data_IF_879000230442
#
_entry.id   IF_879000230442
#
_cell.length_a   1.000
_cell.length_b   1.000
_cell.length_c   1.000
_cell.angle_alpha   90.00
_cell.angle_beta   90.00
_cell.angle_gamma   90.00
#
_symmetry.space_group_name_H-M   'P 1'
#
loop_
_entity.id
_entity.type
_entity.pdbx_description
1 polymer ?
#
# COMPACT_ATOMS: atom_id res chain seq x y z
N UNK A 1 -5.38 4.22 6.92
CA UNK A 1 -4.86 3.24 7.51
C UNK A 1 -6.10 3.96 8.91
N UNK A 2 -6.95 3.24 9.92
CA UNK A 2 -7.37 3.65 10.96
C UNK A 2 -6.51 3.95 12.39
N UNK A 3 -6.10 5.27 12.85
CA UNK A 3 -6.01 5.50 13.52
C UNK A 3 -5.73 5.53 15.36
N UNK A 4 -7.62 5.28 15.49
CA UNK A 4 -7.78 5.35 16.95
C UNK A 4 -7.09 3.83 17.52
N UNK A 5 -7.73 4.31 18.96
CA UNK A 5 -6.67 3.27 19.67
C UNK A 5 -8.27 1.93 19.96
N UNK A 6 -8.03 0.88 19.67
CA UNK A 6 -8.46 -0.17 19.92
C UNK A 6 -8.50 -0.59 21.90
N UNK A 7 -8.96 -0.27 22.19
CA UNK A 7 -9.70 -0.38 23.54
C UNK A 7 -9.92 -1.88 23.76
N UNK A 8 -9.98 -3.05 23.19
CA UNK A 8 -10.39 -4.14 23.38
C UNK A 8 -9.21 -4.85 23.15
N UNK A 9 -7.93 -4.31 22.09
CA UNK A 9 -6.58 -5.25 22.54
C UNK A 9 -6.40 -5.86 23.48
N UNK A 10 -5.91 -7.24 23.07
CA UNK A 10 -5.48 -8.08 24.78
C UNK A 10 -4.00 -7.71 24.78
N UNK A 11 -3.56 -6.42 24.79
CA UNK A 11 -2.18 -6.05 25.32
C UNK A 11 -2.51 -4.98 25.91
N UNK A 12 -0.94 -4.88 26.77
CA UNK A 12 -1.01 -3.94 27.64
C UNK A 12 0.23 -3.34 27.69
N UNK A 13 0.61 -1.82 27.06
CA UNK A 13 -0.94 -1.04 26.93
C UNK A 13 -1.32 -1.66 25.64
N UNK A 14 -2.76 -1.16 26.03
CA UNK A 14 -3.57 -0.95 24.92
C UNK A 14 -3.19 -0.07 23.45
N UNK A 15 -2.91 -0.62 21.97
CA UNK A 15 -2.27 -0.17 21.19
C UNK A 15 -3.78 0.56 20.04
N UNK A 16 -2.83 1.34 19.59
CA UNK A 16 -3.77 1.80 17.79
C UNK A 16 -3.76 1.06 16.78
N UNK A 17 -4.97 0.94 16.39
CA UNK A 17 -5.11 0.41 14.87
C UNK A 17 -4.03 -0.06 14.05
N UNK A 18 -3.90 1.31 14.20
CA UNK A 18 -2.40 1.57 12.77
C UNK A 18 -0.95 0.69 13.58
N UNK A 19 -0.53 0.38 14.82
CA UNK A 19 0.07 -0.31 15.34
C UNK A 19 -0.27 -1.61 15.15
N UNK A 20 -1.39 -2.12 15.52
CA UNK A 20 -1.76 -3.41 15.13
C UNK A 20 -1.55 -3.93 13.72
N UNK A 21 -2.05 -2.91 13.29
CA UNK A 21 -2.08 -3.13 11.59
C UNK A 21 -0.16 -3.53 11.32
N UNK A 22 0.37 -3.06 11.89
CA UNK A 22 2.33 -2.68 11.39
C UNK A 22 2.76 -4.08 12.08
N UNK A 23 2.41 -4.36 13.74
CA UNK A 23 3.04 -5.54 14.25
C UNK A 23 2.29 -6.40 14.73
N UNK A 24 1.56 -7.08 14.09
CA UNK A 24 0.82 -8.25 14.11
C UNK A 24 0.07 -8.89 12.84
N UNK A 25 0.19 -10.18 12.71
CA UNK A 25 -0.12 -11.08 11.36
C UNK A 25 -0.84 -11.01 11.15
N UNK A 26 -1.76 -11.02 10.65
CA UNK A 26 -3.20 -11.61 10.68
C UNK A 26 -4.17 -10.64 10.69
N UNK A 27 -3.71 -9.02 11.13
CA UNK A 27 -4.93 -8.21 11.37
C UNK A 27 -4.95 -7.13 10.38
N UNK A 28 -5.85 -6.35 10.34
CA UNK A 28 -6.50 -5.52 9.22
C UNK A 28 -8.04 -5.85 9.08
N UNK A 29 -8.47 -4.79 8.58
CA UNK A 29 -9.52 -5.17 7.87
C UNK A 29 -10.07 -5.39 6.91
N UNK A 30 -9.45 -6.24 6.31
CA UNK A 30 -9.43 -7.05 4.89
C UNK A 30 -10.40 -8.43 5.33
N UNK A 31 -10.67 -8.50 6.67
CA UNK A 31 -11.79 -10.08 6.20
C UNK A 31 -13.03 -10.02 6.59
N UNK A 32 -13.81 -8.57 6.14
CA UNK A 32 -15.15 -8.81 6.14
C UNK A 32 -15.42 -7.30 4.39
N UNK A 33 -16.69 -7.56 3.98
CA UNK A 33 -16.88 -6.82 3.07
C UNK A 33 -17.34 -5.13 3.28
N UNK A 34 -17.08 -4.99 4.94
CA UNK A 34 -17.37 -3.81 5.39
C UNK A 34 -16.55 -2.57 4.82
N UNK A 35 -15.33 -3.07 5.10
CA UNK A 35 -14.00 -2.21 4.91
C UNK A 35 -13.82 -2.19 3.19
N UNK A 36 -13.29 -3.13 2.36
CA UNK A 36 -13.18 -3.36 1.09
C UNK A 36 -14.21 -4.48 0.51
N UNK A 37 -15.10 -3.81 -0.96
CA UNK A 37 -15.84 -4.85 -1.40
C UNK A 37 -15.02 -5.86 -2.26
N UNK A 38 -13.75 -5.10 -2.87
CA UNK A 38 -13.43 -6.18 -3.62
C UNK A 38 -11.52 -5.98 -3.11
N UNK A 39 -10.85 -6.44 -2.73
CA UNK A 39 -9.14 -6.61 -2.63
C UNK A 39 -8.53 -7.53 -2.88
N UNK A 40 -7.12 -7.37 -3.82
CA UNK A 40 -6.08 -8.39 -3.62
C UNK A 40 -5.18 -8.91 -2.76
N UNK A 41 -5.13 -8.24 -1.71
CA UNK A 41 -4.49 -8.71 -0.06
C UNK A 41 -5.62 -9.25 0.72
N UNK A 42 -5.62 -10.79 1.14
CA UNK A 42 -6.41 -11.61 1.89
C UNK A 42 -5.96 -11.49 3.36
N UNK A 43 -4.80 -11.78 3.52
CA UNK A 43 -3.87 -12.76 4.29
C UNK A 43 -3.41 -11.76 5.63
N UNK A 44 -3.74 -10.08 5.61
CA UNK A 44 -3.38 -9.54 6.52
C UNK A 44 -1.92 -9.35 6.88
N UNK A 45 -1.83 -10.11 6.43
CA UNK A 45 0.48 -10.19 6.51
C UNK A 45 1.39 -9.39 5.74
N UNK A 46 0.59 -8.34 4.55
CA UNK A 46 1.34 -7.71 3.32
C UNK A 46 2.49 -6.37 4.14
N UNK A 47 1.61 -5.50 4.94
CA UNK A 47 2.70 -4.58 6.01
C UNK A 47 3.19 -4.94 6.90
N UNK A 48 3.24 -6.17 7.61
CA UNK A 48 3.68 -6.22 8.89
C UNK A 48 5.05 -7.05 8.65
N UNK A 49 4.74 -7.49 7.55
CA UNK A 49 5.84 -8.71 7.16
C UNK A 49 6.90 -7.34 6.31
N UNK A 50 6.42 -6.40 5.67
CA UNK A 50 7.33 -5.15 5.04
C UNK A 50 8.15 -4.37 6.72
N UNK A 51 7.34 -3.94 7.53
CA UNK A 51 7.84 -3.48 8.89
C UNK A 51 8.85 -4.38 9.41
N UNK A 52 8.21 -6.09 9.57
CA UNK A 52 9.59 -6.86 10.07
C UNK A 52 10.96 -7.40 9.57
N UNK A 53 10.98 -6.68 8.03
CA UNK A 53 11.88 -6.99 6.93
C UNK A 53 13.00 -5.60 6.97
N UNK A 54 11.97 -4.83 7.38
CA UNK A 54 12.62 -3.32 7.47
C UNK A 54 13.63 -3.00 8.64
N UNK A 55 15.16 -2.36 8.20
CA UNK A 55 15.46 -1.93 8.83
C UNK A 55 14.68 -0.92 9.79
N UNK A 56 14.24 -0.19 9.06
CA UNK A 56 13.26 1.04 9.76
C UNK A 56 12.26 1.31 8.62
N UNK A 57 10.57 1.78 9.85
CA UNK A 57 9.75 2.09 8.68
C UNK A 57 9.22 3.63 9.74
N UNK A 58 8.84 4.14 8.99
CA UNK A 58 7.68 5.26 8.52
C UNK A 58 6.50 5.32 8.50
N UNK A 59 5.21 5.62 10.05
CA UNK A 59 4.23 5.49 8.90
C UNK A 59 3.28 7.16 9.23
N UNK A 60 2.96 7.52 7.94
CA UNK A 60 2.66 8.78 7.83
C UNK A 60 0.73 8.93 7.94
N UNK A 61 0.16 9.10 8.68
CA UNK A 61 -1.28 8.49 8.20
C UNK A 61 -2.20 10.33 8.40
N UNK A 62 -2.66 10.76 7.50
CA UNK A 62 -3.37 12.02 7.10
C UNK A 62 -4.86 11.79 7.52
N UNK A 63 -5.27 11.75 8.37
CA UNK A 63 -6.92 11.61 8.57
C UNK A 63 -8.28 13.01 9.87
N UNK A 64 -8.94 12.82 9.23
CA UNK A 64 -10.02 14.00 10.09
C UNK A 64 -9.13 15.12 10.47
N UNK A 65 -8.74 15.84 9.76
CA UNK A 65 -8.13 16.83 9.74
C UNK A 65 -6.51 16.83 10.59
N UNK A 66 -6.38 15.27 10.92
CA UNK A 66 -5.03 14.85 11.89
C UNK A 66 -4.07 14.82 11.17
N UNK A 67 -2.38 15.45 11.51
CA UNK A 67 -1.35 13.80 10.96
C UNK A 67 -0.74 13.33 11.99
N UNK A 68 -0.72 12.20 11.82
CA UNK A 68 -0.22 11.25 13.30
C UNK A 68 1.34 10.82 12.13
N UNK A 69 2.12 10.43 12.76
CA UNK A 69 3.37 9.93 13.14
C UNK A 69 4.01 8.56 13.99
N UNK A 70 4.04 7.73 13.02
CA UNK A 70 4.83 6.55 14.05
C UNK A 70 5.75 5.80 13.07
N UNK A 71 7.23 5.56 14.41
CA UNK A 71 8.91 4.80 13.43
C UNK A 71 8.55 3.57 14.27
N UNK A 72 9.14 2.10 13.27
CA UNK A 72 9.24 1.16 13.83
C UNK A 72 10.62 1.11 13.49
N UNK A 73 11.50 -0.30 13.67
CA UNK A 73 12.75 -0.71 13.63
C UNK A 73 12.87 -2.11 13.63
N UNK A 74 12.88 -3.06 12.43
CA UNK A 74 12.70 -4.38 12.66
C UNK A 74 11.41 -4.85 13.11
N UNK A 75 10.51 -4.26 12.55
CA UNK A 75 9.03 -4.64 13.35
C UNK A 75 8.67 -4.08 14.61
N UNK A 76 9.51 -3.24 15.29
CA UNK A 76 9.20 -3.00 16.91
C UNK A 76 9.12 -1.49 16.88
N UNK A 77 8.06 -1.56 17.38
CA UNK A 77 7.49 0.27 17.65
C UNK A 77 8.65 1.25 18.42
N UNK A 78 8.82 2.14 18.00
CA UNK A 78 10.13 3.50 18.69
C UNK A 78 8.95 4.93 19.03
N UNK A 79 9.71 5.36 20.09
CA UNK A 79 9.13 6.26 20.72
C UNK A 79 7.91 6.07 20.78
N UNK A 80 7.71 4.79 21.58
CA UNK A 80 6.09 4.82 21.96
C UNK A 80 5.61 5.37 23.29
N UNK A 81 4.26 6.30 22.86
CA UNK A 81 4.03 7.37 23.80
C UNK A 81 3.04 6.32 24.93
N UNK A 82 3.03 6.89 26.49
CA UNK A 82 1.65 5.56 27.28
C UNK A 82 1.27 6.48 28.20
N UNK A 83 0.25 6.39 28.00
CA UNK A 83 -0.94 7.11 28.61
C UNK A 83 -1.63 6.19 29.14
N UNK A 84 -2.27 7.02 30.34
CA UNK A 84 -2.67 5.99 31.58
C UNK A 84 -4.38 7.03 31.36
N UNK A 85 -5.62 5.95 31.54
CA UNK A 85 -6.40 6.65 32.04
C UNK A 85 -7.45 5.35 32.73
N UNK A 86 -8.45 5.70 33.69
CA UNK A 86 -8.34 5.03 34.68
C UNK A 86 -8.15 3.39 35.01
N UNK A 87 -6.64 4.03 35.12
CA UNK A 87 -5.81 2.72 35.84
C UNK A 87 -5.72 1.46 34.23
N UNK A 88 -5.46 2.00 32.96
CA UNK A 88 -5.84 1.47 32.08
C UNK A 88 -4.53 2.21 31.20
N UNK A 89 -3.66 1.45 30.64
CA UNK A 89 -2.33 2.50 29.80
C UNK A 89 -2.65 2.03 28.69
N UNK A 90 -2.77 2.85 27.85
CA UNK A 90 -2.44 2.92 26.30
C UNK A 90 -1.29 3.75 25.60
N UNK A 91 -1.37 3.03 24.48
CA UNK A 91 -0.19 3.79 23.33
C UNK A 91 -1.02 4.03 22.11
N UNK A 92 -1.56 5.44 22.27
CA UNK A 92 -2.04 6.33 20.88
C UNK A 92 -0.85 6.43 20.06
N UNK A 93 -1.76 6.78 18.27
CA UNK A 93 -0.69 6.82 17.54
C UNK A 93 -0.07 8.87 17.70
N UNK A 94 0.97 8.94 17.77
CA UNK A 94 1.23 9.94 18.37
C UNK A 94 0.69 10.96 16.86
N UNK A 95 -0.06 12.22 17.52
CA UNK A 95 -0.26 13.23 16.78
C UNK A 95 0.64 14.60 16.50
N UNK A 96 1.26 14.72 15.32
CA UNK A 96 1.92 15.63 15.08
C UNK A 96 1.45 17.10 14.83
N UNK A 97 0.04 16.98 14.02
CA UNK A 97 -0.42 18.95 13.89
C UNK A 97 -1.42 18.42 13.19
N UNK A 98 -2.15 19.28 12.57
CA UNK A 98 -3.05 19.82 11.41
C UNK A 98 -3.02 19.39 10.40
N UNK A 99 -4.06 19.05 9.50
CA UNK A 99 -3.82 18.64 8.28
C UNK A 99 -4.77 18.94 7.21
N UNK A 100 -4.87 19.50 6.07
CA UNK A 100 -6.15 19.68 4.84
C UNK A 100 -5.66 17.97 4.21
N UNK A 101 -4.90 17.59 4.27
CA UNK A 101 -4.88 16.31 3.24
C UNK A 101 -5.27 14.82 4.03
N UNK A 102 -5.76 14.37 3.05
CA UNK A 102 -6.03 12.71 3.80
C UNK A 102 -5.27 11.96 2.83
N UNK A 103 -4.78 10.66 3.45
CA UNK A 103 -3.94 9.62 3.13
C UNK A 103 -3.07 8.97 4.30
N UNK A 104 -2.22 7.89 3.14
CA UNK A 104 -1.45 7.23 4.00
C UNK A 104 -0.39 6.86 3.45
N UNK A 105 0.77 7.05 3.94
CA UNK A 105 2.53 7.12 3.42
C UNK A 105 2.84 6.15 4.86
N UNK A 106 3.75 4.83 3.62
CA UNK A 106 4.59 4.28 4.26
C UNK A 106 6.31 4.13 3.59
N UNK A 107 6.92 5.16 4.43
CA UNK A 107 8.59 4.57 3.94
C UNK A 107 9.39 4.15 4.60
N UNK A 108 9.88 3.47 3.93
CA UNK A 108 10.71 1.90 4.71
C UNK A 108 12.37 2.15 4.03
N UNK A 109 13.14 1.14 4.72
CA UNK A 109 14.26 0.98 3.92
C UNK A 109 14.56 -0.83 5.00
N UNK A 110 15.11 -1.21 3.26
CA UNK A 110 14.81 -3.28 4.19
C UNK A 110 16.33 -3.02 4.64
N UNK A 111 15.82 -3.77 5.65
CA UNK A 111 17.19 -4.45 6.29
C UNK A 111 18.24 -5.17 5.94
N UNK A 112 19.56 -4.43 5.62
CA UNK A 112 20.84 -5.18 5.23
C UNK A 112 21.40 -5.83 5.65
N UNK A 113 21.03 -5.91 7.14
CA UNK A 113 21.56 -7.29 7.70
C UNK A 113 20.80 -8.89 7.14
N UNK A 114 19.42 -9.00 6.70
CA UNK A 114 18.72 -9.53 5.71
C UNK A 114 19.10 -9.76 3.99
N UNK A 115 19.24 -8.72 3.59
CA UNK A 115 19.14 -8.78 2.35
C UNK A 115 20.33 -8.82 1.87
N UNK A 116 21.39 -8.26 2.49
CA UNK A 116 22.64 -7.43 1.72
C UNK A 116 22.63 -5.68 1.49
N UNK A 117 23.38 -6.12 0.29
CA UNK A 117 23.25 -4.79 -0.23
C UNK A 117 22.19 -4.59 -0.73
N UNK A 118 21.44 -3.45 -0.43
CA UNK A 118 19.94 -2.95 -0.52
C UNK A 118 20.18 -2.00 -2.29
N UNK A 119 19.31 -2.43 -3.54
CA UNK A 119 19.89 -1.56 -4.04
C UNK A 119 18.38 -1.31 -5.08
N UNK A 120 17.64 -0.53 -4.85
CA UNK A 120 16.11 -0.74 -5.75
C UNK A 120 16.70 -0.28 -7.30
N UNK A 121 15.83 -0.85 -7.96
CA UNK A 121 16.02 -1.36 -9.28
C UNK A 121 15.15 -0.46 -10.02
N UNK A 122 14.94 0.65 -10.53
CA UNK A 122 14.34 1.75 -11.31
C UNK A 122 13.06 1.03 -11.88
N UNK A 123 13.36 0.43 -12.77
CA UNK A 123 12.96 -0.33 -14.30
C UNK A 123 12.24 -1.49 -13.80
N UNK A 124 12.41 -1.81 -12.69
CA UNK A 124 11.33 -3.09 -12.14
C UNK A 124 9.97 -2.47 -11.83
N UNK A 125 10.11 -1.17 -10.55
CA UNK A 125 9.10 -0.79 -10.26
C UNK A 125 8.49 -0.05 -11.21
N UNK A 126 9.25 0.43 -12.11
CA UNK A 126 8.39 1.81 -13.67
C UNK A 126 7.53 0.65 -14.48
N UNK A 127 8.31 -0.80 -14.44
CA UNK A 127 7.03 -1.97 -15.06
C UNK A 127 5.88 -2.02 -14.05
N UNK A 128 6.09 -2.39 -13.17
CA UNK A 128 4.89 -3.10 -11.73
C UNK A 128 4.00 -1.58 -12.03
N UNK A 129 4.37 -0.19 -11.66
CA UNK A 129 3.52 0.58 -11.64
C UNK A 129 2.81 0.97 -13.02
N UNK A 130 3.53 0.85 -13.60
CA UNK A 130 2.72 0.59 -15.46
C UNK A 130 1.54 -0.16 -15.22
N UNK A 131 1.74 -1.32 -14.89
CA UNK A 131 0.69 -2.32 -15.43
C UNK A 131 -0.04 -2.23 -14.25
N UNK A 132 -0.16 -1.43 -13.20
CA UNK A 132 -0.84 -0.99 -12.12
C UNK A 132 -1.96 -0.05 -12.84
N UNK A 133 -1.27 1.00 -13.44
CA UNK A 133 -2.14 2.15 -14.22
C UNK A 133 -2.97 1.48 -15.46
N UNK A 134 -2.65 0.63 -16.01
CA UNK A 134 -3.55 -0.15 -16.70
C UNK A 134 -4.54 -0.57 -16.23
N UNK A 135 -4.14 -1.47 -15.33
CA UNK A 135 -5.14 -2.44 -14.69
C UNK A 135 -6.38 -1.69 -13.56
N UNK A 136 -5.77 -0.51 -13.08
CA UNK A 136 -7.01 0.84 -12.21
C UNK A 136 -6.84 2.03 -12.74
N UNK A 137 -7.51 2.19 -14.27
CA UNK A 137 -7.83 2.99 -15.06
C UNK A 137 -8.89 4.26 -14.03
N UNK A 138 -8.54 5.49 -14.57
CA UNK A 138 -8.95 6.81 -13.65
C UNK A 138 -7.37 6.94 -12.00
N UNK A 139 -6.92 5.91 -11.97
CA UNK A 139 -5.84 6.41 -11.04
C UNK A 139 -4.42 6.94 -11.74
N UNK A 140 -3.82 7.86 -10.67
CA UNK A 140 -2.60 8.50 -11.16
C UNK A 140 -1.56 7.70 -10.70
N UNK A 141 -0.33 7.28 -11.51
CA UNK A 141 0.43 6.46 -10.23
C UNK A 141 2.12 7.01 -10.96
N UNK A 142 2.46 7.99 -9.91
CA UNK A 142 3.71 8.62 -10.11
C UNK A 142 4.97 7.64 -9.65
N UNK A 143 5.93 7.80 -10.10
CA UNK A 143 7.36 7.00 -9.63
C UNK A 143 8.33 8.21 -10.00
N UNK A 144 9.00 8.13 -8.96
CA UNK A 144 10.03 9.51 -8.63
C UNK A 144 11.47 8.72 -8.26
N UNK A 145 12.62 8.54 -8.80
CA UNK A 145 13.87 8.17 -8.63
C UNK A 145 14.71 9.91 -7.91
N UNK A 146 14.86 9.70 -6.33
CA UNK A 146 15.63 10.82 -6.11
C UNK A 146 16.78 11.20 -6.51
N UNK A 147 18.00 9.68 -6.67
CA UNK A 147 19.01 9.83 -6.75
C UNK A 147 18.89 10.27 -8.67
N UNK A 148 18.49 10.23 -9.21
CA UNK A 148 19.00 11.01 -10.54
C UNK A 148 17.53 11.84 -10.95
N UNK A 149 16.67 12.05 -9.75
CA UNK A 149 15.55 12.67 -10.92
C UNK A 149 14.92 12.56 -12.11
N UNK A 150 14.86 10.91 -12.00
CA UNK A 150 14.07 10.50 -13.47
C UNK A 150 12.38 10.44 -12.78
N UNK A 151 11.89 10.49 -13.27
CA UNK A 151 10.32 10.76 -13.23
C UNK A 151 9.58 10.08 -14.29
N UNK A 152 8.42 9.29 -13.94
CA UNK A 152 7.49 8.32 -14.99
C UNK A 152 6.16 8.75 -14.20
N UNK A 153 5.13 9.77 -14.85
CA UNK A 153 3.85 9.40 -14.82
C UNK A 153 3.19 8.59 -15.64
N UNK A 154 2.08 7.70 -14.55
CA UNK A 154 1.83 6.41 -15.08
C UNK A 154 0.11 7.21 -15.12
N UNK A 155 -0.58 7.89 -15.92
CA UNK A 155 -1.99 8.37 -15.93
C UNK A 155 -2.67 7.81 -17.15
N UNK A 156 -4.15 7.62 -17.57
CA UNK A 156 -4.79 7.52 -18.29
C UNK A 156 -4.32 6.44 -19.34
N UNK A 157 -4.21 5.11 -19.04
CA UNK A 157 -2.99 4.01 -20.25
C UNK A 157 -4.49 3.15 -20.45
N UNK A 158 -5.32 3.45 -20.85
CA UNK A 158 -6.43 2.55 -21.54
C UNK A 158 -6.96 1.22 -21.16
N UNK A 159 -6.87 1.08 -19.96
CA UNK A 159 -7.42 -0.31 -19.16
C UNK A 159 -6.79 -1.47 -19.76
N UNK A 160 -7.52 -2.59 -19.54
CA UNK A 160 -6.51 -3.93 -20.21
C UNK A 160 -6.31 -3.90 -22.01
N UNK A 161 -7.50 -2.68 -22.83
CA UNK A 161 -6.52 -2.87 -23.84
C UNK A 161 -5.56 -2.24 -24.09
N UNK A 162 -5.53 -0.94 -23.64
CA UNK A 162 -4.27 0.00 -23.66
C UNK A 162 -2.54 -1.17 -23.41
N UNK A 163 -3.38 -1.48 -21.99
CA UNK A 163 -2.11 -2.61 -21.90
C UNK A 163 -1.57 -3.91 -23.33
N UNK A 164 -2.33 -4.65 -23.74
CA UNK A 164 -1.99 -5.21 -24.66
C UNK A 164 -1.58 -4.72 -25.92
N UNK A 165 -2.10 -3.43 -26.24
CA UNK A 165 -1.21 -2.43 -26.98
C UNK A 165 0.13 -2.13 -27.15
N UNK A 166 0.60 -1.83 -25.59
CA UNK A 166 1.79 -1.58 -25.02
C UNK A 166 2.36 -2.64 -25.10
N UNK A 167 2.21 -3.67 -24.68
CA UNK A 167 3.32 -4.90 -24.90
C UNK A 167 3.20 -5.67 -25.98
N UNK A 168 2.74 -5.34 -27.45
CA UNK A 168 2.71 -5.67 -28.57
C UNK A 168 3.51 -4.69 -29.73
N UNK A 169 3.88 -3.52 -28.84
CA UNK A 169 4.72 -2.63 -29.54
C UNK A 169 6.35 -2.58 -30.00
N UNK A 170 6.82 -3.89 -29.32
CA UNK A 170 7.75 -4.31 -30.03
C UNK A 170 7.19 -6.26 -30.87
N UNK A 171 6.46 -5.98 -31.06
CA UNK A 171 6.01 -7.42 -31.75
C UNK A 171 5.29 -7.21 -33.04
N UNK A 172 5.34 -7.79 -33.80
CA UNK A 172 4.89 -8.04 -35.74
C UNK A 172 2.87 -8.46 -34.82
N UNK A 173 1.93 -7.38 -34.97
CA UNK A 173 0.98 -8.25 -34.74
C UNK A 173 -0.11 -8.52 -35.95
N UNK A 174 -0.51 -9.55 -35.76
CA UNK A 174 -1.41 -9.96 -37.24
C UNK A 174 -2.70 -9.89 -37.76
N UNK A 175 -3.23 -9.00 -36.53
CA UNK A 175 -4.12 -7.91 -36.96
C UNK A 175 -4.41 -6.77 -35.96
N UNK A 176 -4.73 -5.60 -36.49
CA UNK A 176 -5.56 -4.51 -36.15
C UNK A 176 -5.74 -4.26 -34.96
N UNK A 177 -7.04 -5.08 -34.61
CA UNK A 177 -7.89 -4.87 -33.96
C UNK A 177 -7.91 -5.42 -32.55
N UNK A 178 -7.40 -5.53 -31.35
CA UNK A 178 -7.65 -5.92 -30.33
C UNK A 178 -8.84 -6.10 -30.02
N UNK A 179 -9.22 -7.38 -29.34
CA UNK A 179 -10.19 -7.92 -28.96
C UNK A 179 -10.52 -8.01 -27.09
N UNK A 180 -11.06 -7.17 -26.73
CA UNK A 180 -11.40 -7.02 -26.07
C UNK A 180 -13.37 -6.84 -25.61
N UNK A 181 -13.27 -7.54 -24.40
CA UNK A 181 -14.42 -7.86 -23.75
C UNK A 181 -14.75 -7.46 -22.06
N UNK A 182 -15.82 -7.28 -21.40
CA UNK A 182 -16.34 -6.77 -20.12
C UNK A 182 -17.32 -7.76 -20.21
N UNK A 183 -17.68 -8.39 -19.06
CA UNK A 183 -18.78 -9.37 -18.37
C UNK A 183 -18.93 -9.04 -17.37
N UNK A 184 -20.08 -9.32 -16.42
CA UNK A 184 -20.48 -9.65 -15.14
C UNK A 184 -21.55 -10.86 -14.77
N UNK A 185 -20.69 -11.25 -14.30
CA UNK A 185 -21.79 -12.27 -14.03
C UNK A 185 -21.85 -12.90 -12.23
N UNK A 186 -22.87 -13.19 -11.69
CA UNK A 186 -22.33 -13.22 -10.00
C UNK A 186 -21.84 -12.72 -9.30
N UNK A 187 -21.76 -11.22 -9.58
CA UNK A 187 -20.88 -10.05 -8.76
C UNK A 187 -19.34 -9.88 -9.10
N UNK A 188 -18.61 -11.57 -10.21
CA UNK A 188 -17.66 -10.97 -10.39
C UNK A 188 -17.36 -10.50 -12.13
N UNK A 189 -17.19 -9.54 -11.95
CA UNK A 189 -16.26 -8.84 -13.16
C UNK A 189 -15.62 -9.28 -13.48
N UNK A 190 -15.11 -9.85 -14.91
CA UNK A 190 -14.31 -10.25 -15.98
C UNK A 190 -14.35 -8.92 -17.02
N UNK A 191 -13.18 -8.63 -17.12
CA UNK A 191 -12.36 -7.94 -17.86
C UNK A 191 -11.25 -8.64 -19.12
N UNK A 192 -11.19 -9.12 -20.01
CA UNK A 192 -9.90 -9.72 -20.76
C UNK A 192 -9.88 -8.75 -22.51
N UNK A 193 -8.40 -8.45 -22.36
CA UNK A 193 -8.00 -7.95 -23.98
C UNK A 193 -6.83 -9.16 -24.54
N UNK A 194 -7.15 -9.34 -25.82
CA UNK A 194 -5.60 -10.33 -26.56
C UNK A 194 -5.68 -9.74 -27.99
N UNK A 195 -4.77 -9.47 -28.27
CA UNK A 195 -3.95 -9.78 -29.78
C UNK A 195 -2.99 -10.24 -29.98
N UNK A 196 -2.92 -11.20 -31.40
CA UNK A 196 -2.46 -12.20 -31.97
C UNK A 196 -0.87 -11.34 -32.51
#
# INVERSE_FOLDING_TARGET
VPTGLKRDDKHDPKRSAAEIVMTELHAGGKFDQNSYKVSGGLHGVGVSCVNALSEWLRLTVRRDGKKHFMEFARGVVQNREILEEDGVQYSPMPLVGDTENRGTEVHFLADQTIFGNVEFHYDILAKRMRELSFLNNGVRIRLTDQRTGKEDDFAFAGGVKGFVEYINKAKQVLHPNVFHAVGERDNVTVEVAMQW
#
